data_IF_110784604330
#
_entry.id   IF_110784604330
#
_cell.length_a   1.000
_cell.length_b   1.000
_cell.length_c   1.000
_cell.angle_alpha   90.00
_cell.angle_beta   90.00
_cell.angle_gamma   90.00
#
_symmetry.space_group_name_H-M   'P 1'
#
loop_
_entity.id
_entity.type
_entity.pdbx_description
1 polymer ?
#
# COMPACT_ATOMS: atom_id res chain seq x y z
N UNK A 1 8.49 -21.51 -3.08
CA UNK A 1 9.17 -19.96 -4.01
C UNK A 1 7.73 -19.59 -3.98
N UNK A 2 7.27 -18.72 -3.38
CA UNK A 2 6.05 -17.60 -3.58
C UNK A 2 6.56 -16.44 -4.77
N UNK A 3 4.94 -16.21 -5.83
CA UNK A 3 5.46 -15.66 -6.69
C UNK A 3 5.00 -14.08 -6.40
N UNK A 4 5.29 -13.09 -6.40
CA UNK A 4 5.20 -11.66 -5.72
C UNK A 4 5.02 -10.83 -7.03
N UNK A 5 3.53 -10.25 -7.02
CA UNK A 5 2.82 -9.52 -8.08
C UNK A 5 2.82 -7.93 -7.41
N UNK A 6 3.22 -6.91 -8.16
CA UNK A 6 3.53 -5.84 -8.00
C UNK A 6 2.29 -4.84 -8.80
N UNK A 7 1.71 -4.63 -8.37
CA UNK A 7 0.38 -3.87 -9.22
C UNK A 7 0.46 -1.79 -9.61
N UNK A 8 0.59 -1.08 -10.51
CA UNK A 8 0.76 -0.27 -10.41
C UNK A 8 -0.99 0.74 -10.58
N UNK A 9 -1.54 1.99 -9.95
CA UNK A 9 -2.64 2.32 -10.41
C UNK A 9 -1.97 3.73 -10.10
N UNK A 10 -1.72 4.14 -11.24
CA UNK A 10 -1.04 5.75 -11.35
C UNK A 10 -0.05 6.68 -10.62
N UNK A 11 0.16 6.33 -9.26
CA UNK A 11 0.96 6.71 -7.81
C UNK A 11 0.87 5.94 -7.37
N UNK A 12 0.56 4.40 -7.11
CA UNK A 12 0.26 3.83 -6.10
C UNK A 12 0.72 2.43 -6.43
N UNK A 13 1.29 1.95 -5.23
CA UNK A 13 1.75 0.77 -5.02
C UNK A 13 1.26 -0.08 -4.70
N UNK A 14 0.54 -1.90 -5.18
CA UNK A 14 0.29 -2.90 -4.25
C UNK A 14 0.72 -4.17 -4.99
N UNK A 15 1.40 -4.79 -3.99
CA UNK A 15 1.98 -6.01 -3.84
C UNK A 15 1.07 -7.07 -2.91
N UNK A 16 0.75 -8.05 -3.85
CA UNK A 16 0.34 -9.85 -3.49
C UNK A 16 1.41 -10.94 -3.62
N UNK A 17 1.22 -11.71 -2.75
CA UNK A 17 2.09 -12.91 -2.16
C UNK A 17 0.97 -14.07 -2.79
N UNK A 18 1.04 -14.43 -3.95
CA UNK A 18 -0.23 -15.66 -4.06
C UNK A 18 0.38 -16.79 -3.54
N UNK A 19 0.92 -17.15 -2.82
CA UNK A 19 1.48 -18.13 -2.31
C UNK A 19 0.82 -18.16 -0.63
N UNK A 20 0.84 -17.28 -0.15
CA UNK A 20 0.78 -16.67 1.21
C UNK A 20 -0.62 -16.12 1.49
N UNK A 21 -1.14 -16.00 0.01
CA UNK A 21 -2.80 -14.95 0.35
C UNK A 21 -2.65 -14.23 0.96
N UNK A 22 -1.39 -13.02 0.81
CA UNK A 22 -1.08 -11.81 1.46
C UNK A 22 -0.74 -10.71 0.64
N UNK A 23 -1.38 -9.60 0.81
CA UNK A 23 -1.59 -8.29 0.25
C UNK A 23 -1.63 -7.12 0.96
N UNK A 24 -0.47 -6.64 0.42
CA UNK A 24 0.39 -5.68 0.98
C UNK A 24 -0.04 -4.29 0.36
N UNK A 25 -0.50 -3.07 1.06
CA UNK A 25 -0.52 -1.81 0.31
C UNK A 25 0.38 -0.66 0.91
N UNK A 26 0.75 -0.30 -0.78
CA UNK A 26 2.14 0.48 -0.25
C UNK A 26 1.64 2.34 -1.11
N UNK A 27 1.80 3.29 0.17
CA UNK A 27 1.31 4.39 -0.51
C UNK A 27 2.81 4.86 -0.36
N UNK A 28 3.44 5.31 -1.85
CA UNK A 28 3.88 5.70 -2.23
C UNK A 28 4.29 7.59 -2.39
N UNK A 29 4.87 8.49 -1.44
CA UNK A 29 5.06 9.94 -1.42
C UNK A 29 6.69 9.89 -1.21
N UNK A 30 6.42 11.61 -1.99
CA UNK A 30 8.11 11.86 -1.46
C UNK A 30 8.05 13.55 -2.38
N UNK A 31 9.09 13.72 -3.41
CA UNK A 31 9.63 14.83 -3.58
C UNK A 31 8.54 14.76 -4.86
N UNK A 32 8.27 16.22 -5.26
CA UNK A 32 8.10 16.65 -6.76
C UNK A 32 8.62 17.71 -7.19
N UNK A 33 9.16 17.90 -7.97
CA UNK A 33 9.88 18.98 -9.03
C UNK A 33 8.77 19.61 -9.97
N UNK A 34 8.32 20.78 -9.38
CA UNK A 34 7.37 21.29 -10.40
C UNK A 34 8.44 22.99 -10.93
N UNK A 35 8.76 22.80 -12.10
CA UNK A 35 9.19 24.58 -12.72
C UNK A 35 11.33 24.46 -12.12
N UNK A 36 10.90 23.11 -11.61
CA UNK A 36 12.58 23.34 -10.85
C UNK A 36 13.07 23.75 -9.18
N UNK A 37 11.26 23.86 -8.78
CA UNK A 37 11.09 23.59 -7.29
C UNK A 37 11.11 22.26 -6.52
N UNK A 38 12.07 21.86 -5.69
CA UNK A 38 11.35 20.84 -5.07
C UNK A 38 10.70 20.96 -3.98
N UNK A 39 9.27 20.50 -4.08
CA UNK A 39 7.64 20.52 -2.98
C UNK A 39 8.05 18.92 -2.71
N UNK A 40 8.02 18.89 -1.20
CA UNK A 40 7.91 18.41 -0.29
C UNK A 40 6.51 17.76 -0.51
N UNK A 41 6.25 16.09 -0.30
CA UNK A 41 4.59 15.77 -0.42
C UNK A 41 4.10 15.96 1.26
N UNK A 42 2.74 16.96 1.02
CA UNK A 42 2.47 16.74 2.03
C UNK A 42 2.11 15.68 3.37
N UNK A 43 2.57 15.49 4.28
CA UNK A 43 2.64 14.60 5.11
C UNK A 43 1.80 13.57 6.01
N UNK A 44 0.75 15.16 6.20
CA UNK A 44 -0.46 14.83 7.06
C UNK A 44 -1.70 13.70 5.41
N UNK A 45 -1.04 14.37 4.48
CA UNK A 45 -2.29 14.02 3.24
C UNK A 45 -1.55 12.12 3.00
N UNK A 46 -0.19 12.04 3.00
CA UNK A 46 0.59 10.68 2.95
C UNK A 46 -0.01 9.53 3.60
N UNK A 47 0.25 9.96 5.22
CA UNK A 47 -0.23 9.57 6.36
C UNK A 47 -1.99 9.54 6.16
N UNK A 48 -2.69 10.12 5.62
CA UNK A 48 -4.14 9.99 5.61
C UNK A 48 -4.19 8.76 3.97
N UNK A 49 -3.88 8.87 3.29
CA UNK A 49 -4.02 8.25 2.30
C UNK A 49 -3.53 6.80 2.33
N UNK A 50 -2.48 6.95 3.16
CA UNK A 50 -2.05 5.25 3.46
C UNK A 50 -3.16 4.62 4.32
N UNK A 51 -3.83 5.08 5.71
CA UNK A 51 -4.66 5.33 6.38
C UNK A 51 -6.08 4.84 5.29
N UNK A 52 -6.21 5.55 4.45
CA UNK A 52 -7.53 5.34 3.43
C UNK A 52 -7.43 3.27 3.11
N UNK A 53 -5.73 3.19 2.78
CA UNK A 53 -5.72 1.55 2.42
C UNK A 53 -6.42 0.70 3.41
N UNK A 54 -6.53 0.74 4.96
CA UNK A 54 -7.45 0.26 5.78
C UNK A 54 -8.68 0.01 5.41
N UNK A 55 -9.13 0.60 5.02
CA UNK A 55 -10.51 0.43 4.98
C UNK A 55 -11.22 0.17 3.43
N UNK A 56 -10.06 0.41 2.48
CA UNK A 56 -10.77 0.38 1.10
C UNK A 56 -10.32 -1.23 0.36
N UNK A 57 -10.14 -1.97 -0.62
CA UNK A 57 -11.29 -1.38 -1.12
C UNK A 57 -12.88 -0.79 -0.99
N UNK A 58 -13.47 0.08 -0.73
CA UNK A 58 -14.93 -0.39 -1.35
C UNK A 58 -15.76 -1.04 -2.52
N UNK A 59 -15.99 -2.38 -2.41
CA UNK A 59 -16.62 -3.83 -3.27
C UNK A 59 -17.91 -3.36 -3.29
N UNK A 60 -18.31 -3.32 -4.44
CA UNK A 60 -20.01 -4.26 -4.95
C UNK A 60 -19.80 -5.76 -5.94
N UNK A 61 -19.69 -6.52 -5.38
CA UNK A 61 -19.91 -7.91 -6.11
C UNK A 61 -21.32 -8.73 -5.95
N UNK A 62 -21.70 -8.68 -7.20
CA UNK A 62 -23.14 -9.23 -7.69
C UNK A 62 -23.92 -9.22 -6.64
N UNK A 63 -24.23 -7.63 -6.52
CA UNK A 63 -25.25 -6.95 -5.42
C UNK A 63 -24.58 -7.07 -4.05
N UNK A 64 -24.00 -7.80 -3.49
CA UNK A 64 -23.24 -7.59 -2.18
C UNK A 64 -22.82 -6.15 -2.06
N UNK A 65 -22.57 -5.64 -0.93
CA UNK A 65 -21.73 -4.80 -0.58
C UNK A 65 -21.09 -5.38 0.34
N UNK A 66 -19.44 -5.13 0.13
CA UNK A 66 -18.80 -5.64 0.93
C UNK A 66 -17.35 -4.35 1.46
N UNK A 67 -17.57 -4.29 2.68
CA UNK A 67 -17.04 -3.39 3.54
C UNK A 67 -15.96 -3.95 4.10
N UNK A 68 -15.01 -3.12 4.40
CA UNK A 68 -13.64 -3.23 4.73
C UNK A 68 -12.60 -3.25 3.84
N UNK A 69 -11.10 -3.80 4.08
CA UNK A 69 -9.66 -4.07 3.68
C UNK A 69 -9.81 -5.16 2.77
N UNK A 70 -8.95 -5.03 1.49
CA UNK A 70 -8.34 -6.04 1.10
C UNK A 70 -6.46 -6.52 1.90
N UNK A 71 -6.36 -5.69 2.32
CA UNK A 71 -4.63 -5.54 2.61
C UNK A 71 -4.43 -5.96 4.10
N UNK A 72 -3.72 -7.18 4.32
CA UNK A 72 -3.42 -7.23 5.59
C UNK A 72 -2.45 -6.46 6.25
N UNK A 73 -1.36 -6.00 5.31
CA UNK A 73 -0.72 -4.56 5.80
C UNK A 73 -0.48 -3.76 5.31
N UNK A 74 -0.25 -2.37 5.78
CA UNK A 74 -0.22 -1.18 4.90
C UNK A 74 1.09 -0.46 5.26
N UNK A 75 1.47 0.13 4.33
CA UNK A 75 3.12 0.87 4.43
C UNK A 75 2.95 2.14 3.93
N UNK A 76 3.38 3.40 4.64
CA UNK A 76 3.53 4.73 3.60
C UNK A 76 5.57 4.25 3.40
N UNK A 77 5.75 4.90 2.21
CA UNK A 77 6.71 4.47 1.69
C UNK A 77 7.36 6.22 1.08
N UNK A 78 8.17 6.56 2.06
CA UNK A 78 8.76 7.79 1.88
C UNK A 78 10.21 8.40 1.89
N UNK A 79 10.90 9.29 1.26
CA UNK A 79 12.59 9.00 1.09
C UNK A 79 13.21 9.33 2.48
N UNK A 80 13.14 10.23 2.96
CA UNK A 80 13.71 10.10 4.52
C UNK A 80 12.94 10.12 5.74
N UNK A 81 13.80 9.66 6.61
CA UNK A 81 12.76 9.19 8.67
C UNK A 81 12.92 10.42 8.64
N UNK A 82 13.60 11.35 8.85
CA UNK A 82 13.25 12.81 9.30
C UNK A 82 12.60 13.29 8.97
N UNK A 83 11.71 13.30 8.13
CA UNK A 83 10.75 13.67 7.19
C UNK A 83 9.32 13.37 8.03
N UNK A 84 9.23 12.23 9.12
CA UNK A 84 8.47 12.08 9.87
C UNK A 84 8.35 12.32 11.82
N UNK A 85 9.26 12.94 11.95
CA UNK A 85 9.67 13.09 12.89
C UNK A 85 8.98 13.79 14.04
N UNK A 86 8.25 15.10 13.53
CA UNK A 86 7.38 16.15 13.89
C UNK A 86 6.11 14.97 13.85
N UNK A 87 5.51 13.48 13.05
CA UNK A 87 4.90 12.85 13.27
C UNK A 87 5.32 11.41 13.97
N UNK A 88 5.60 11.48 14.67
CA UNK A 88 6.29 10.22 15.37
C UNK A 88 5.06 9.45 16.13
N UNK A 89 4.94 10.60 16.94
CA UNK A 89 3.10 10.21 17.65
C UNK A 89 2.15 9.67 17.02
N UNK A 90 1.60 10.10 15.69
CA UNK A 90 0.80 9.76 14.60
C UNK A 90 1.06 8.63 14.32
N UNK A 91 2.25 8.27 13.74
CA UNK A 91 2.69 6.93 13.22
C UNK A 91 2.42 5.98 14.31
N UNK A 92 3.23 6.35 15.61
CA UNK A 92 3.06 4.81 16.58
C UNK A 92 1.57 4.24 16.80
N UNK A 93 0.82 5.52 16.82
CA UNK A 93 -0.43 4.71 16.91
C UNK A 93 -1.76 4.40 16.14
N UNK A 94 -1.10 4.45 15.01
CA UNK A 94 -1.83 3.68 13.40
C UNK A 94 -1.11 2.82 13.24
N UNK A 95 -1.93 1.57 12.66
CA UNK A 95 -1.48 0.02 12.61
C UNK A 95 -0.24 0.21 10.63
N UNK A 96 -0.08 1.63 10.14
CA UNK A 96 0.46 1.34 9.38
C UNK A 96 2.08 1.16 9.96
N UNK A 97 3.00 0.68 8.53
CA UNK A 97 4.09 0.79 8.51
C UNK A 97 4.92 1.86 8.15
N UNK A 98 6.40 2.17 8.35
CA UNK A 98 6.74 3.31 7.56
C UNK A 98 8.11 2.84 7.03
N UNK A 99 8.14 3.01 5.94
CA UNK A 99 9.40 2.60 4.84
C UNK A 99 10.35 3.81 4.42
N UNK A 100 11.29 4.08 4.87
CA UNK A 100 12.25 5.03 4.12
C UNK A 100 12.99 4.32 2.76
N UNK A 101 12.78 4.80 1.66
CA UNK A 101 13.66 4.98 0.08
C UNK A 101 14.82 4.81 0.55
N UNK A 102 15.81 5.44 1.89
CA UNK A 102 16.94 5.55 2.01
C UNK A 102 17.58 4.60 3.33
N UNK A 103 16.23 5.07 4.20
CA UNK A 103 16.68 4.18 5.45
C UNK A 103 16.24 2.72 5.39
N UNK A 104 15.26 2.32 5.01
CA UNK A 104 14.76 1.15 4.65
C UNK A 104 13.83 0.90 5.82
N UNK A 105 13.47 0.05 6.38
CA UNK A 105 12.48 -0.19 7.51
C UNK A 105 12.40 0.52 8.87
N UNK A 106 11.37 1.59 8.81
CA UNK A 106 11.51 2.45 9.98
C UNK A 106 10.94 2.25 10.69
N UNK A 107 9.29 2.08 10.78
CA UNK A 107 8.36 1.08 11.74
C UNK A 107 7.69 -0.39 10.90
N UNK A 108 7.52 -1.06 11.22
CA UNK A 108 6.74 -2.22 10.67
C UNK A 108 5.55 -2.09 11.27
N UNK A 109 4.59 -2.62 10.43
CA UNK A 109 3.09 -1.94 10.49
C UNK A 109 2.37 -3.27 11.17
N UNK A 110 1.30 -2.63 11.39
CA UNK A 110 0.57 -4.15 12.66
C UNK A 110 -0.23 -3.98 11.51
N UNK A 111 -1.00 -5.96 12.05
CA UNK A 111 -2.03 -6.00 11.20
C UNK A 111 -3.27 -4.98 11.03
N UNK A 112 -3.61 -4.59 9.83
CA UNK A 112 -4.63 -4.49 9.64
C UNK A 112 -6.23 -4.63 10.17
N UNK A 113 -6.66 -4.00 11.15
CA UNK A 113 -8.15 -4.78 12.05
C UNK A 113 -9.12 -4.92 10.99
N UNK A 114 -9.28 -3.81 9.75
CA UNK A 114 -10.22 -3.94 8.95
C UNK A 114 -10.20 -4.89 8.06
N UNK A 115 -9.15 -5.86 8.19
CA UNK A 115 -9.36 -6.89 6.68
C UNK A 115 -10.54 -7.49 6.76
N UNK A 116 -11.33 -7.75 5.50
CA UNK A 116 -12.42 -8.45 5.33
C UNK A 116 -11.83 -10.00 4.36
N UNK A 117 -11.87 -10.99 4.70
CA UNK A 117 -11.34 -11.87 3.81
C UNK A 117 -12.08 -12.51 2.54
N UNK A 118 -13.72 -11.90 2.81
CA UNK A 118 -14.21 -12.11 1.32
C UNK A 118 -14.16 -10.92 0.50
N UNK A 119 -13.80 -10.21 1.01
CA UNK A 119 -13.24 -8.97 -0.32
C UNK A 119 -11.95 -9.32 -0.74
N UNK A 120 -11.10 -10.03 -0.29
CA UNK A 120 -9.35 -10.57 -0.17
C UNK A 120 -9.62 -11.75 -1.32
N UNK A 121 -10.81 -12.37 -1.44
CA UNK A 121 -10.89 -13.80 -1.72
C UNK A 121 -11.58 -13.20 -3.34
N UNK A 122 -12.25 -12.72 -3.34
CA UNK A 122 -13.26 -11.74 -4.71
C UNK A 122 -11.86 -11.18 -5.38
N UNK A 123 -11.26 -10.20 -4.59
CA UNK A 123 -10.53 -9.54 -5.39
C UNK A 123 -9.07 -10.44 -6.16
N UNK A 124 -9.23 -11.70 -5.08
CA UNK A 124 -7.57 -12.66 -5.82
C UNK A 124 -8.31 -13.40 -7.24
N UNK A 125 -9.71 -13.47 -7.48
CA UNK A 125 -10.46 -14.92 -7.86
C UNK A 125 -10.43 -13.74 -8.97
N UNK A 126 -10.69 -12.41 -8.80
CA UNK A 126 -10.52 -11.53 -10.35
C UNK A 126 -8.75 -11.07 -10.65
N UNK A 127 -7.99 -11.28 -9.93
CA UNK A 127 -6.56 -10.84 -9.75
C UNK A 127 -6.12 -10.98 -11.35
N UNK A 128 -6.30 -12.11 -12.08
CA UNK A 128 -6.23 -12.80 -13.45
C UNK A 128 -6.54 -11.45 -14.20
N UNK A 129 -7.84 -10.94 -14.37
CA UNK A 129 -8.51 -10.03 -14.65
C UNK A 129 -7.99 -8.10 -15.05
N UNK A 130 -7.48 -8.22 -13.74
CA UNK A 130 -6.80 -6.75 -12.95
C UNK A 130 -5.47 -6.96 -14.00
N UNK A 131 -4.69 -8.15 -13.80
CA UNK A 131 -3.02 -8.67 -14.97
C UNK A 131 -3.32 -7.55 -15.97
N UNK A 132 -4.49 -7.62 -17.30
CA UNK A 132 -4.67 -7.00 -18.30
C UNK A 132 -4.31 -6.01 -18.45
N UNK A 133 -5.21 -5.42 -17.16
CA UNK A 133 -5.33 -3.58 -17.35
C UNK A 133 -3.79 -3.10 -16.42
N UNK A 134 -2.66 -3.85 -16.42
CA UNK A 134 -1.81 -3.36 -15.53
C UNK A 134 -0.38 -3.73 -16.71
N UNK A 135 -0.67 -2.73 -17.75
CA UNK A 135 0.29 -1.86 -18.80
C UNK A 135 1.74 -1.89 -17.40
N UNK A 136 2.95 -2.68 -17.89
CA UNK A 136 4.11 -2.77 -17.52
C UNK A 136 4.55 -3.40 -16.12
N UNK A 137 3.58 -3.95 -15.67
CA UNK A 137 3.91 -5.09 -14.08
C UNK A 137 4.89 -5.93 -14.95
N UNK A 138 6.57 -5.60 -14.08
CA UNK A 138 7.19 -6.74 -14.44
C UNK A 138 6.64 -7.39 -13.40
N UNK A 139 7.06 -8.89 -13.38
CA UNK A 139 7.37 -10.24 -12.46
C UNK A 139 8.73 -9.70 -11.72
N UNK A 140 8.80 -9.23 -10.37
CA UNK A 140 9.89 -9.20 -9.66
C UNK A 140 10.12 -9.81 -9.23
N UNK A 141 11.74 -10.56 -9.05
CA UNK A 141 12.11 -11.77 -8.59
C UNK A 141 12.58 -10.78 -6.52
N UNK A 142 12.09 -11.84 -5.39
CA UNK A 142 12.33 -11.04 -4.28
C UNK A 142 13.29 -10.34 -4.07
N UNK A 143 12.99 -9.28 -3.79
CA UNK A 143 13.70 -8.23 -2.63
C UNK A 143 14.28 -9.42 -1.40
N UNK A 144 15.46 -9.21 -0.86
CA UNK A 144 15.66 -9.96 -0.09
C UNK A 144 15.72 -9.27 1.48
#
# INVERSE_FOLDING_TARGET
MGSFYLFFTRRRYNSVNERENHIIGIEVKGYRSNKGIIQKANIYEAIGEAMMYLLNPYMKYKWEKIEGSIFDEVWLCYPYKRDFEDFKRVIEITPIGLLSAYEGVVKRPEKNPFVNERAKEIFLENLSTFRSYIQGGRKMHKIV
#
